data_IF_090961935866
#
_entry.id   IF_090961935866
#
_cell.length_a   1.000
_cell.length_b   1.000
_cell.length_c   1.000
_cell.angle_alpha   90.00
_cell.angle_beta   90.00
_cell.angle_gamma   90.00
#
_symmetry.space_group_name_H-M   'P 1'
#
loop_
_entity.id
_entity.type
_entity.pdbx_description
1 polymer ?
#
# COMPACT_ATOMS: atom_id res chain seq x y z
N UNK A 1 21.77 3.03 13.07
CA UNK A 1 21.30 2.07 13.66
C UNK A 1 19.35 1.72 13.76
N UNK A 2 18.62 2.53 13.59
CA UNK A 2 17.63 2.06 14.32
C UNK A 2 16.78 1.45 12.92
N UNK A 3 17.48 2.39 11.51
CA UNK A 3 16.76 1.71 10.02
C UNK A 3 17.32 -0.02 9.94
N UNK A 4 18.59 -0.01 10.36
CA UNK A 4 19.04 -1.48 10.42
C UNK A 4 18.46 -2.69 10.73
N UNK A 5 17.84 -1.87 11.80
CA UNK A 5 17.34 -2.88 12.71
C UNK A 5 15.81 -3.03 12.25
N UNK A 6 15.46 -2.29 12.06
CA UNK A 6 14.14 -2.57 10.77
C UNK A 6 14.01 -3.58 9.88
N UNK A 7 15.25 -3.68 9.04
CA UNK A 7 15.69 -3.78 7.76
C UNK A 7 15.56 -5.73 8.63
N UNK A 8 16.69 -5.82 8.97
CA UNK A 8 16.68 -7.15 9.71
C UNK A 8 15.69 -7.35 10.26
N UNK A 9 14.63 -7.10 11.02
CA UNK A 9 13.22 -7.34 12.07
C UNK A 9 12.88 -8.08 11.02
N UNK A 10 12.53 -6.84 9.94
CA UNK A 10 11.57 -7.63 8.59
C UNK A 10 11.72 -8.61 7.65
N UNK A 11 13.02 -8.91 7.42
CA UNK A 11 13.37 -10.12 6.69
C UNK A 11 13.12 -10.78 7.76
N UNK A 12 13.69 -11.13 8.83
CA UNK A 12 13.28 -12.18 9.81
C UNK A 12 12.23 -12.90 9.68
N UNK A 13 11.30 -11.60 9.88
CA UNK A 13 9.68 -12.03 9.78
C UNK A 13 9.09 -12.49 8.60
N UNK A 14 9.77 -12.06 7.31
CA UNK A 14 9.46 -12.80 5.98
C UNK A 14 10.17 -14.13 5.62
N UNK A 15 11.27 -14.21 6.50
CA UNK A 15 12.09 -15.76 5.94
C UNK A 15 11.05 -16.65 7.08
N UNK A 16 10.38 -16.75 8.16
CA UNK A 16 10.15 -17.16 8.75
C UNK A 16 8.69 -17.59 8.72
N UNK A 17 7.96 -16.36 8.65
CA UNK A 17 6.41 -16.11 7.90
C UNK A 17 6.14 -16.65 6.68
N UNK A 18 7.10 -16.91 5.85
CA UNK A 18 6.86 -17.53 4.75
C UNK A 18 5.73 -18.88 3.82
N UNK A 19 6.30 -19.48 4.90
CA UNK A 19 5.54 -20.69 4.40
C UNK A 19 4.01 -20.77 5.07
N UNK A 20 3.90 -20.44 6.64
CA UNK A 20 2.64 -19.73 7.19
C UNK A 20 1.72 -18.83 6.18
N UNK A 21 2.08 -17.59 6.11
CA UNK A 21 1.35 -16.88 4.75
C UNK A 21 1.31 -17.63 4.15
N UNK A 22 1.94 -18.59 3.20
CA UNK A 22 1.11 -19.07 1.74
C UNK A 22 0.30 -20.10 2.11
N UNK A 23 0.25 -20.75 3.41
CA UNK A 23 -0.66 -21.67 3.26
C UNK A 23 -2.26 -20.80 3.80
N UNK A 24 -1.83 -19.69 4.69
CA UNK A 24 -2.97 -18.77 5.05
C UNK A 24 -3.57 -18.31 3.89
N UNK A 25 -2.64 -17.75 2.89
CA UNK A 25 -3.25 -16.65 1.93
C UNK A 25 -3.74 -16.98 0.77
N UNK A 26 -2.77 -18.37 0.19
CA UNK A 26 -2.54 -19.08 -1.16
C UNK A 26 -2.76 -17.53 -2.02
N UNK A 27 -2.09 -16.92 -1.88
CA UNK A 27 -1.83 -15.65 -2.63
C UNK A 27 -1.62 -15.72 -4.03
N UNK A 28 -2.12 -15.39 -5.24
CA UNK A 28 -2.45 -15.69 -6.60
C UNK A 28 -1.65 -14.09 -6.83
N UNK A 29 -0.36 -13.92 -7.37
CA UNK A 29 0.13 -12.20 -8.02
C UNK A 29 -0.13 -12.24 -9.26
N UNK A 30 -0.60 -11.34 -9.71
CA UNK A 30 -0.92 -11.09 -11.50
C UNK A 30 -0.57 -9.45 -11.52
N UNK A 31 -0.85 -9.22 -12.78
CA UNK A 31 0.06 -7.69 -12.65
C UNK A 31 -0.54 -7.10 -14.22
N UNK A 32 -0.79 -5.82 -14.63
CA UNK A 32 -1.13 -4.91 -15.30
C UNK A 32 -0.21 -5.36 -16.81
N UNK A 33 1.02 -5.16 -16.47
CA UNK A 33 2.35 -5.18 -17.23
C UNK A 33 3.36 -5.93 -16.07
N UNK A 34 3.83 -7.00 -16.27
CA UNK A 34 4.39 -7.54 -15.40
C UNK A 34 5.92 -6.80 -16.09
N UNK A 35 6.70 -6.31 -17.62
CA UNK A 35 7.34 -6.42 -18.24
C UNK A 35 8.03 -4.57 -17.40
N UNK A 36 6.98 -4.17 -17.26
CA UNK A 36 6.68 -2.76 -16.99
C UNK A 36 7.23 -2.58 -14.86
N UNK A 37 5.93 -3.56 -14.57
CA UNK A 37 6.20 -3.76 -12.93
C UNK A 37 6.08 -4.62 -12.22
N UNK A 38 6.97 -5.54 -11.62
CA UNK A 38 6.66 -6.84 -11.36
C UNK A 38 6.82 -6.57 -9.51
N UNK A 39 6.96 -7.96 -8.90
CA UNK A 39 7.17 -7.49 -7.14
C UNK A 39 8.33 -6.83 -7.18
N UNK A 40 9.52 -6.59 -7.69
CA UNK A 40 10.72 -5.66 -7.48
C UNK A 40 10.63 -4.19 -7.79
N UNK A 41 10.81 -3.45 -6.87
CA UNK A 41 10.40 -2.06 -6.91
C UNK A 41 12.29 -1.65 -6.62
N UNK A 42 12.42 -0.84 -7.69
CA UNK A 42 13.32 -0.13 -7.71
C UNK A 42 13.55 1.42 -7.06
N UNK A 43 14.35 1.66 -6.48
CA UNK A 43 14.52 2.75 -5.98
C UNK A 43 13.17 2.86 -4.44
N UNK A 44 13.27 4.93 -4.21
CA UNK A 44 11.88 4.62 -3.35
C UNK A 44 10.83 4.93 -4.59
N UNK A 45 9.21 4.32 -4.30
CA UNK A 45 7.79 4.31 -4.43
C UNK A 45 7.02 4.32 -3.11
N UNK A 46 5.92 5.13 -3.59
CA UNK A 46 4.64 4.70 -2.71
C UNK A 46 4.08 3.86 -3.23
N UNK A 47 3.65 2.73 -2.61
CA UNK A 47 2.36 1.67 -2.92
C UNK A 47 1.05 1.78 -2.03
N UNK A 48 0.16 2.19 -3.15
CA UNK A 48 -1.16 2.40 -2.57
C UNK A 48 -1.60 1.56 -3.08
N UNK A 49 -3.12 0.96 -2.19
CA UNK A 49 -3.72 -0.25 -1.91
C UNK A 49 -5.49 0.22 -1.38
N UNK A 50 -6.37 -0.54 -2.53
CA UNK A 50 -7.90 -0.54 -1.29
C UNK A 50 -7.39 -1.60 -0.17
N UNK A 51 -8.14 -1.02 0.69
CA UNK A 51 -8.67 -1.94 2.27
C UNK A 51 -9.22 -2.14 2.41
N UNK A 52 -9.46 -3.45 2.76
CA UNK A 52 -10.28 -4.52 2.43
C UNK A 52 -10.45 -5.51 4.13
N UNK A 53 -9.63 -5.49 4.38
CA UNK A 53 -9.31 -5.94 5.89
C UNK A 53 -7.48 -5.83 6.63
N UNK A 54 -8.08 -5.91 7.52
CA UNK A 54 -6.42 -6.07 8.77
C UNK A 54 -5.13 -6.58 8.09
N UNK A 55 -5.04 -7.73 6.97
CA UNK A 55 -4.33 -8.63 6.90
C UNK A 55 -3.87 -8.39 5.79
N UNK A 56 -4.62 -6.98 4.90
CA UNK A 56 -3.66 -6.34 3.44
C UNK A 56 -2.54 -6.47 3.69
N UNK A 57 -1.92 -5.80 4.90
CA UNK A 57 -0.25 -5.53 5.11
C UNK A 57 0.51 -6.64 5.11
N UNK A 58 -0.06 -7.62 5.99
CA UNK A 58 0.52 -8.77 5.55
C UNK A 58 0.58 -9.35 4.58
N UNK A 59 -0.20 -9.55 3.71
CA UNK A 59 -0.47 -9.87 1.64
C UNK A 59 0.59 -8.77 1.06
N UNK A 60 1.10 -7.91 1.58
CA UNK A 60 1.30 -7.05 0.72
C UNK A 60 3.06 -6.98 1.43
N UNK A 61 3.14 -7.21 2.45
CA UNK A 61 4.28 -7.51 3.03
C UNK A 61 5.26 -8.31 1.94
N UNK A 62 4.71 -9.72 1.70
CA UNK A 62 5.24 -10.82 1.25
C UNK A 62 4.99 -10.83 -0.38
N UNK A 63 3.95 -10.12 -0.75
CA UNK A 63 4.31 -9.75 -2.28
C UNK A 63 5.55 -9.13 -2.10
N UNK A 64 5.48 -7.90 -1.52
CA UNK A 64 6.88 -7.06 -2.12
C UNK A 64 8.00 -7.62 -1.50
N UNK A 65 8.54 -9.05 -1.16
CA UNK A 65 8.78 -9.89 -0.01
C UNK A 65 10.74 -8.80 -0.35
N UNK A 66 11.27 -8.93 -1.53
CA UNK A 66 12.67 -7.67 -1.20
C UNK A 66 12.54 -6.31 -0.91
N UNK A 67 12.05 -5.91 -0.51
CA UNK A 67 11.62 -4.36 0.07
C UNK A 67 11.33 -3.83 1.63
N UNK A 68 11.67 -3.28 2.63
CA UNK A 68 10.76 -3.24 3.44
C UNK A 68 9.73 -2.87 3.09
N UNK A 69 8.88 -2.58 3.30
CA UNK A 69 7.44 -1.78 3.26
C UNK A 69 6.81 -1.05 4.61
N UNK A 70 7.25 0.09 4.48
CA UNK A 70 6.93 0.94 5.50
C UNK A 70 5.52 1.48 5.86
N UNK A 71 4.30 0.89 6.24
CA UNK A 71 3.01 1.44 6.16
C UNK A 71 2.55 2.41 6.93
N UNK A 72 1.48 3.34 6.49
CA UNK A 72 0.96 3.97 7.59
C UNK A 72 0.15 3.63 8.08
N UNK A 73 -0.30 3.80 9.57
CA UNK A 73 -1.26 2.74 10.23
C UNK A 73 -1.72 3.57 11.31
N UNK A 74 -2.87 3.52 11.51
CA UNK A 74 -4.20 3.99 12.71
C UNK A 74 -3.28 4.40 14.45
N UNK A 75 -2.89 5.02 14.97
CA UNK A 75 -2.59 4.75 16.37
C UNK A 75 -2.88 3.64 17.07
N UNK A 76 -4.17 3.56 16.75
CA UNK A 76 -4.62 2.41 18.16
C UNK A 76 -4.19 1.00 17.93
N UNK A 77 -3.48 0.60 16.56
CA UNK A 77 -3.10 -0.52 16.51
C UNK A 77 -1.75 -0.35 17.69
N UNK A 78 -1.23 0.64 17.72
CA UNK A 78 0.59 1.08 18.59
C UNK A 78 0.10 0.87 19.84
N UNK A 79 -0.98 1.04 20.35
CA UNK A 79 -1.42 1.30 21.61
C UNK A 79 -1.73 -0.15 22.05
N UNK A 80 -1.82 -1.10 21.49
CA UNK A 80 -2.13 -2.78 21.33
C UNK A 80 -0.93 -3.41 21.94
N UNK A 81 -0.50 -3.71 23.03
CA UNK A 81 0.63 -4.49 22.82
C UNK A 81 0.54 -5.80 23.23
N UNK A 82 1.15 -7.17 22.55
CA UNK A 82 2.52 -7.02 22.10
C UNK A 82 2.61 -5.86 20.61
N UNK A 83 1.08 -5.70 19.83
CA UNK A 83 0.95 -5.66 18.56
C UNK A 83 1.92 -4.49 17.86
N UNK A 84 1.71 -3.39 18.75
CA UNK A 84 2.30 -2.10 18.86
C UNK A 84 3.66 -2.28 18.50
N UNK A 85 4.30 -2.69 19.19
CA UNK A 85 5.89 -3.21 19.35
C UNK A 85 6.84 -3.96 18.38
N UNK A 86 5.31 -4.92 17.57
CA UNK A 86 5.67 -5.42 16.46
C UNK A 86 5.45 -4.65 15.14
N UNK A 87 4.84 -3.78 15.55
CA UNK A 87 4.55 -3.04 13.92
C UNK A 87 5.37 -1.54 14.10
N UNK A 88 5.65 -1.11 14.80
CA UNK A 88 7.18 -0.06 15.21
C UNK A 88 8.31 -0.69 14.72
N UNK A 89 8.40 -2.60 15.49
CA UNK A 89 9.79 -3.06 14.94
C UNK A 89 10.19 -3.38 13.01
N UNK A 90 8.63 -3.58 12.62
CA UNK A 90 8.20 -3.81 11.31
C UNK A 90 8.80 -2.04 10.39
N UNK A 91 8.35 -0.84 11.35
CA UNK A 91 8.78 0.01 10.22
C UNK A 91 7.46 0.66 10.13
N UNK A 92 6.60 0.38 10.89
CA UNK A 92 5.02 0.83 10.58
C UNK A 92 4.95 2.52 11.20
N UNK A 93 4.74 3.05 10.23
CA UNK A 93 4.28 4.48 10.46
C UNK A 93 3.06 5.10 11.24
N UNK A 94 3.08 6.00 12.29
CA UNK A 94 2.39 5.87 13.45
C UNK A 94 0.97 7.50 12.73
N UNK A 95 0.03 7.36 12.51
CA UNK A 95 -0.99 8.08 11.67
C UNK A 95 -2.11 8.43 13.11
N UNK A 96 -1.70 9.19 13.68
CA UNK A 96 -2.57 9.98 14.10
C UNK A 96 -3.72 10.68 13.73
N UNK A 97 -5.37 9.88 13.53
CA UNK A 97 -6.73 10.44 13.05
C UNK A 97 -7.56 11.19 13.66
N UNK A 98 -7.22 11.83 14.88
CA UNK A 98 -8.01 12.51 15.59
C UNK A 98 -7.76 13.42 16.01
N UNK A 99 -6.16 13.97 15.46
CA UNK A 99 -5.64 15.06 15.74
C UNK A 99 -5.12 15.76 14.67
N UNK A 100 -4.76 17.16 14.50
CA UNK A 100 -4.29 17.69 13.55
C UNK A 100 -2.77 17.65 12.95
N UNK A 101 -2.11 16.24 13.52
CA UNK A 101 -0.89 15.73 13.51
C UNK A 101 -0.29 15.31 12.01
N UNK A 102 0.35 16.02 10.94
CA UNK A 102 0.53 16.02 10.28
C UNK A 102 1.64 15.50 10.14
N UNK A 103 2.69 14.83 10.98
CA UNK A 103 4.08 14.64 10.98
C UNK A 103 4.27 12.86 10.50
N UNK A 104 3.50 12.38 10.37
CA UNK A 104 3.25 11.48 9.13
C UNK A 104 3.76 11.26 8.03
N UNK A 105 3.54 12.52 7.36
CA UNK A 105 3.35 13.10 6.41
C UNK A 105 5.14 13.34 6.13
N UNK A 106 5.58 14.43 6.92
CA UNK A 106 7.06 14.45 6.77
C UNK A 106 8.09 13.51 6.49
N UNK A 107 7.27 12.33 7.89
CA UNK A 107 8.32 11.22 8.31
C UNK A 107 8.01 10.02 6.98
N UNK A 108 7.23 9.88 6.12
CA UNK A 108 6.55 9.55 4.60
C UNK A 108 7.49 10.04 3.95
N UNK A 109 7.87 11.46 3.56
CA UNK A 109 8.66 12.36 2.52
C UNK A 109 10.34 11.89 3.28
N UNK A 110 10.62 11.93 4.75
CA UNK A 110 11.59 11.40 4.83
C UNK A 110 12.46 9.94 4.40
N UNK A 111 11.38 9.08 4.83
CA UNK A 111 11.84 7.65 4.34
C UNK A 111 11.51 7.46 2.87
N UNK A 112 11.34 8.45 1.85
CA UNK A 112 11.41 8.08 0.34
C UNK A 112 12.38 8.91 -0.30
N UNK A 113 12.70 10.19 0.53
CA UNK A 113 13.97 10.96 -0.07
C UNK A 113 15.31 10.00 0.30
N UNK A 114 15.20 8.74 1.27
CA UNK A 114 16.26 7.87 1.64
C UNK A 114 15.99 6.40 1.02
N UNK A 115 15.47 6.48 -0.27
CA UNK A 115 15.40 5.08 -1.11
C UNK A 115 14.37 4.69 0.02
N UNK A 116 13.55 4.92 0.31
CA UNK A 116 12.51 3.73 0.89
C UNK A 116 11.17 3.61 0.34
N UNK A 117 10.78 2.24 0.50
CA UNK A 117 9.02 2.19 0.01
C UNK A 117 8.25 2.36 1.08
N UNK A 118 7.03 3.28 1.21
CA UNK A 118 6.23 3.50 1.73
C UNK A 118 4.72 3.25 1.30
N UNK A 119 4.01 2.49 2.09
CA UNK A 119 2.71 1.27 1.67
C UNK A 119 1.28 3.16 2.37
N UNK A 120 0.33 2.68 1.88
CA UNK A 120 -0.51 4.07 2.45
C UNK A 120 -1.79 3.62 1.59
N UNK A 121 -2.46 3.24 2.62
CA UNK A 121 -4.19 2.55 2.50
C UNK A 121 -4.66 3.90 2.39
N UNK A 122 -5.13 4.63 0.83
CA UNK A 122 -5.66 5.78 0.97
C UNK A 122 -7.06 5.92 1.39
N UNK A 123 -7.56 4.86 1.96
CA UNK A 123 -9.24 5.21 2.00
C UNK A 123 -9.03 5.59 3.68
N UNK A 124 -8.13 5.59 4.26
CA UNK A 124 -7.50 5.48 5.99
C UNK A 124 -8.45 4.67 6.54
N UNK A 125 -9.71 4.00 6.56
CA UNK A 125 -9.75 2.86 7.09
C UNK A 125 -11.08 1.80 6.29
N UNK A 126 -10.73 0.60 7.00
CA UNK A 126 -11.72 -0.31 6.43
C UNK A 126 -13.29 0.39 5.99
N UNK A 127 -13.94 -0.26 5.05
CA UNK A 127 -15.48 0.05 4.19
C UNK A 127 -16.13 -0.81 5.79
N UNK A 128 -17.42 -0.46 5.65
CA UNK A 128 -18.64 -0.76 6.36
C UNK A 128 -19.13 -1.94 5.21
N UNK A 129 -20.02 -2.97 5.74
CA UNK A 129 -20.71 -4.10 5.00
C UNK A 129 -21.67 -3.28 3.89
N UNK A 130 -21.94 -2.23 3.98
CA UNK A 130 -22.53 -1.71 2.81
C UNK A 130 -22.40 -0.16 1.71
N UNK A 131 -20.95 -0.37 2.26
CA UNK A 131 -20.36 1.00 1.50
C UNK A 131 -19.90 0.58 -0.12
N UNK A 132 -19.52 0.82 -0.76
CA UNK A 132 -19.39 0.81 -2.02
C UNK A 132 -17.76 0.98 -1.89
N UNK A 133 -17.01 0.41 -2.80
CA UNK A 133 -15.36 0.27 -2.59
C UNK A 133 -14.87 0.06 -4.16
N UNK A 134 -13.95 0.90 -4.14
CA UNK A 134 -13.31 1.53 -2.67
C UNK A 134 -13.49 2.60 -2.47
N UNK A 135 -13.11 2.96 -0.99
CA UNK A 135 -14.05 4.46 -0.73
C UNK A 135 -12.89 5.72 -1.13
N UNK A 136 -13.76 6.38 -1.03
CA UNK A 136 -13.39 7.72 -1.58
C UNK A 136 -11.47 8.08 -0.74
N UNK A 137 -10.63 8.24 -1.69
CA UNK A 137 -9.11 8.71 -1.32
C UNK A 137 -8.97 9.55 -0.39
N UNK A 138 -8.23 9.51 0.61
CA UNK A 138 -7.87 10.79 1.16
C UNK A 138 -6.29 11.57 0.63
N UNK A 139 -6.24 12.85 0.07
CA UNK A 139 -5.49 13.50 -0.28
C UNK A 139 -3.67 13.28 0.18
N UNK A 140 -3.98 12.85 1.12
CA UNK A 140 -2.63 12.24 1.77
C UNK A 140 -1.35 11.70 0.93
N UNK A 141 -1.71 10.67 0.28
CA UNK A 141 -1.19 10.16 -0.65
C UNK A 141 -0.45 10.93 -1.68
N UNK A 142 -1.26 11.56 -2.61
CA UNK A 142 -0.89 12.02 -3.80
C UNK A 142 -0.05 13.40 -3.03
N UNK A 143 -0.18 14.33 -1.85
CA UNK A 143 0.42 14.96 -1.23
C UNK A 143 1.87 14.64 -1.13
N UNK A 144 2.50 13.68 -0.61
CA UNK A 144 3.51 13.19 -0.05
C UNK A 144 3.99 12.30 -1.61
N UNK A 145 3.46 11.91 -2.83
CA UNK A 145 4.22 11.46 -3.75
C UNK A 145 4.64 12.53 -4.86
N UNK A 146 3.95 14.13 -4.83
CA UNK A 146 4.01 14.92 -5.09
C UNK A 146 5.64 15.77 -4.67
N UNK A 147 5.06 16.08 -3.41
CA UNK A 147 6.58 16.27 -2.52
C UNK A 147 7.52 15.85 -2.38
N UNK A 148 7.51 13.97 -2.09
CA UNK A 148 8.93 13.32 -2.33
C UNK A 148 9.26 13.25 -4.24
N UNK A 149 8.49 13.35 -4.81
CA UNK A 149 8.87 12.93 -6.27
C UNK A 149 8.92 11.69 -6.76
N UNK A 150 8.45 10.89 -6.46
CA UNK A 150 7.84 9.83 -6.54
C UNK A 150 7.33 8.56 -7.42
N UNK A 151 7.28 7.56 -7.88
CA UNK A 151 6.19 7.19 -8.39
C UNK A 151 5.26 6.27 -7.47
N UNK A 152 3.94 6.48 -8.03
CA UNK A 152 3.49 5.41 -7.11
C UNK A 152 2.73 3.80 -7.74
N UNK A 153 2.82 3.08 -7.10
CA UNK A 153 2.57 1.94 -7.32
C UNK A 153 1.24 1.45 -6.81
N UNK A 154 0.00 1.37 -8.01
CA UNK A 154 -0.94 1.08 -7.60
C UNK A 154 -1.48 -0.71 -7.36
N UNK A 155 -1.77 -1.34 -6.69
CA UNK A 155 -2.09 -2.73 -6.21
C UNK A 155 -3.49 -2.53 -5.73
N UNK A 156 -4.12 -3.74 -6.65
CA UNK A 156 -5.38 -4.19 -5.71
C UNK A 156 -5.99 -5.44 -5.52
N UNK A 157 -6.10 -5.96 -4.13
CA UNK A 157 -6.21 -6.91 -3.80
C UNK A 157 -7.90 -7.47 -3.37
N UNK A 158 -8.29 -8.47 -3.73
CA UNK A 158 -10.09 -8.94 -3.36
C UNK A 158 -10.60 -9.00 -2.17
N UNK A 159 -9.07 -8.97 -0.86
CA UNK A 159 -9.21 -9.13 0.33
C UNK A 159 -10.10 -10.83 0.66
N UNK A 160 -9.65 -11.55 -0.20
CA UNK A 160 -10.17 -13.30 0.24
C UNK A 160 -9.08 -14.09 1.14
N UNK A 161 -9.02 -13.67 2.56
CA UNK A 161 -7.85 -14.30 3.33
C UNK A 161 -8.39 -15.33 4.02
N UNK A 162 -7.71 -16.28 4.56
CA UNK A 162 -8.38 -17.79 5.09
C UNK A 162 -9.44 -18.40 4.69
N UNK A 163 -9.74 -18.31 3.42
CA UNK A 163 -10.51 -18.97 3.02
C UNK A 163 -9.90 -20.33 1.79
N UNK A 164 -11.02 -21.71 2.32
CA UNK A 164 -10.38 -22.59 1.49
C UNK A 164 -11.04 -22.40 0.17
N UNK A 165 -12.26 -21.98 -0.03
CA UNK A 165 -12.44 -22.04 -1.41
C UNK A 165 -12.02 -20.94 -2.27
N UNK A 166 -11.61 -19.51 -1.69
CA UNK A 166 -10.95 -18.62 -2.28
C UNK A 166 -9.53 -18.37 -2.04
N UNK A 167 -9.21 -17.38 -3.35
CA UNK A 167 -7.63 -17.16 -3.19
C UNK A 167 -7.77 -15.55 -2.93
N UNK A 168 -6.55 -15.70 -2.24
CA UNK A 168 -5.92 -14.35 -2.28
C UNK A 168 -5.44 -13.91 -3.49
N UNK A 169 -6.28 -12.65 -4.28
CA UNK A 169 -5.88 -12.34 -5.36
C UNK A 169 -5.06 -10.98 -5.48
N UNK A 170 -3.79 -10.87 -6.16
CA UNK A 170 -3.63 -9.15 -5.72
C UNK A 170 -2.87 -8.92 -7.54
N UNK A 171 -3.50 -7.87 -7.57
CA UNK A 171 -3.05 -7.44 -8.87
C UNK A 171 -1.86 -6.03 -8.20
N UNK A 172 -0.59 -6.07 -9.40
CA UNK A 172 0.22 -4.92 -9.15
C UNK A 172 0.23 -4.08 -10.72
N UNK A 173 -0.30 -2.80 -10.32
CA UNK A 173 0.00 -1.84 -11.77
C UNK A 173 0.78 -1.71 -12.14
N UNK A 174 0.84 -1.00 -13.29
CA UNK A 174 2.17 -0.14 -13.47
C UNK A 174 2.24 1.33 -12.75
N UNK A 175 3.60 1.73 -12.29
CA UNK A 175 3.74 2.77 -12.01
C UNK A 175 2.93 4.28 -12.64
N UNK A 176 2.32 4.83 -11.28
CA UNK A 176 1.78 6.26 -11.95
C UNK A 176 3.21 7.42 -11.97
N UNK A 177 3.63 8.15 -12.90
CA UNK A 177 4.21 9.30 -12.84
C UNK A 177 3.76 10.63 -12.14
N UNK A 178 4.35 11.04 -10.70
CA UNK A 178 3.61 11.96 -10.36
C UNK A 178 3.69 13.15 -11.45
N UNK A 179 4.88 13.39 -12.36
CA UNK A 179 4.81 14.57 -13.37
C UNK A 179 3.93 14.95 -14.08
N UNK A 180 3.25 13.63 -14.23
CA UNK A 180 2.26 13.57 -15.65
C UNK A 180 0.41 14.07 -14.58
N UNK A 181 0.40 14.56 -13.56
CA UNK A 181 -0.15 15.17 -12.79
C UNK A 181 0.65 16.53 -12.16
N UNK A 182 1.75 17.10 -12.15
CA UNK A 182 2.04 18.56 -11.93
C UNK A 182 1.88 19.14 -12.96
N UNK A 183 0.74 20.35 -12.79
CA UNK A 183 1.19 20.88 -13.76
C UNK A 183 1.11 22.58 -12.92
N UNK A 184 2.45 23.03 -13.53
CA UNK A 184 2.30 24.65 -13.42
C UNK A 184 1.83 25.81 -13.46
N UNK A 185 0.78 25.31 -14.29
CA UNK A 185 -0.57 26.68 -14.46
C UNK A 185 -1.31 26.28 -13.41
N UNK A 186 -1.57 25.26 -13.03
CA UNK A 186 -2.53 24.84 -11.84
C UNK A 186 -2.14 25.15 -10.05
N UNK A 187 -3.26 25.37 -9.26
CA UNK A 187 -2.82 25.35 -7.56
C UNK A 187 -2.12 24.24 -7.51
N UNK A 188 -1.59 23.91 -6.65
CA UNK A 188 -1.13 22.61 -5.32
C UNK A 188 -2.49 21.75 -5.26
N UNK A 189 -3.43 22.31 -4.99
CA UNK A 189 -4.52 21.59 -4.28
C UNK A 189 -4.94 20.76 -5.51
N UNK A 190 -5.02 21.80 -7.06
CA UNK A 190 -5.68 20.84 -8.07
C UNK A 190 -4.67 19.92 -8.53
N UNK A 191 -3.46 19.95 -8.34
CA UNK A 191 -2.68 18.90 -8.74
C UNK A 191 -2.43 17.65 -7.91
N UNK A 192 -2.73 17.78 -6.83
CA UNK A 192 -3.64 17.17 -5.43
C UNK A 192 -4.33 16.20 -5.94
N UNK A 193 -5.55 16.80 -6.03
CA UNK A 193 -6.65 16.29 -6.30
C UNK A 193 -6.76 15.42 -7.88
N UNK A 194 -6.22 15.85 -9.04
CA UNK A 194 -5.95 15.28 -9.64
C UNK A 194 -5.41 14.31 -9.59
N UNK A 195 -4.31 14.30 -8.85
CA UNK A 195 -3.46 12.41 -8.61
C UNK A 195 -4.53 11.81 -7.64
N UNK A 196 -5.06 12.08 -6.81
CA UNK A 196 -5.80 11.40 -5.96
C UNK A 196 -7.23 10.85 -6.42
N UNK A 197 -7.67 11.49 -7.24
CA UNK A 197 -8.97 10.95 -8.25
C UNK A 197 -8.13 10.19 -9.10
N UNK A 198 -6.88 10.32 -9.77
CA UNK A 198 -6.52 9.21 -10.87
C UNK A 198 -6.01 7.51 -10.08
N UNK A 199 -5.41 8.25 -9.00
CA UNK A 199 -5.39 6.83 -7.87
C UNK A 199 -6.71 6.11 -7.72
N UNK A 200 -7.42 6.59 -7.21
CA UNK A 200 -8.90 6.00 -7.11
C UNK A 200 -9.06 5.37 -8.28
N UNK A 201 -9.07 5.79 -9.35
CA UNK A 201 -9.64 5.41 -10.71
C UNK A 201 -8.81 4.24 -11.34
N UNK A 202 -7.39 4.10 -10.95
CA UNK A 202 -6.41 3.04 -11.11
C UNK A 202 -6.89 1.59 -10.12
N UNK A 203 -7.16 2.23 -8.95
CA UNK A 203 -7.40 0.96 -8.25
C UNK A 203 -9.23 0.12 -8.34
N UNK A 204 -9.81 1.12 -9.29
CA UNK A 204 -10.75 0.64 -9.54
C UNK A 204 -10.70 -0.45 -11.19
N UNK A 205 -9.85 0.19 -11.73
CA UNK A 205 -9.48 -0.60 -12.91
C UNK A 205 -9.02 -1.37 -12.39
N UNK A 206 -7.82 -1.57 -11.55
CA UNK A 206 -7.13 -3.04 -11.72
C UNK A 206 -8.47 -3.88 -10.84
N UNK A 207 -9.19 -3.89 -10.33
CA UNK A 207 -10.50 -4.58 -9.89
C UNK A 207 -11.04 -5.12 -10.81
N UNK A 208 -11.58 -4.52 -11.52
CA UNK A 208 -12.27 -4.91 -12.99
C UNK A 208 -11.45 -5.67 -13.80
N UNK A 209 -10.35 -5.41 -14.04
CA UNK A 209 -9.34 -6.46 -14.91
C UNK A 209 -9.18 -8.14 -13.98
N UNK A 210 -8.83 -7.82 -12.88
CA UNK A 210 -8.77 -8.89 -12.19
C UNK A 210 -10.72 -10.05 -11.90
N UNK A 211 -11.98 -9.16 -11.48
CA UNK A 211 -12.79 -9.96 -12.08
C UNK A 211 -13.15 -10.44 -13.80
N UNK A 212 -12.63 -9.86 -14.35
CA UNK A 212 -12.79 -10.09 -15.69
C UNK A 212 -12.10 -11.43 -15.77
N UNK A 213 -10.60 -11.68 -15.39
CA UNK A 213 -9.62 -13.20 -15.36
C UNK A 213 -10.46 -13.93 -14.59
N UNK A 214 -10.56 -13.67 -13.78
CA UNK A 214 -11.69 -14.89 -12.65
C UNK A 214 -13.10 -15.30 -13.84
N UNK A 215 -13.21 -14.64 -14.20
CA UNK A 215 -15.10 -14.79 -15.23
C UNK A 215 -14.66 -15.54 -16.37
N UNK A 216 -13.38 -15.45 -17.14
CA UNK A 216 -12.83 -16.29 -18.30
C UNK A 216 -12.40 -17.45 -17.32
N UNK A 217 -11.67 -17.60 -16.78
CA UNK A 217 -11.47 -19.20 -15.99
C UNK A 217 -12.51 -19.77 -15.45
N UNK A 218 -13.87 -19.70 -15.58
CA UNK A 218 -14.90 -20.77 -15.17
C UNK A 218 -15.91 -21.34 -16.55
#
# INVERSE_FOLDING_TARGET
MKIMLTEFFNTFVKVTGWLPQKIAFRTKIEYEDKAVQGRRIKGPAIIISNHTSVFDYAVLLFVFFTRTLRVQMAEVLFQKQPLGLFLKMMGGIYVNRDTHDFSFMGKSEELLRTGKVVGIFPESRLPLKNEERPLPFKPSAAYIALAADVPVIPVYTNGSYFNLKKRAHVIIGTPMNVHDFADDARSEKENIDRLTNAMRERIIRLGRMLDDTANEKK
#
